data_IF_430215645553
#
_entry.id   IF_430215645553
#
_cell.length_a   1.000
_cell.length_b   1.000
_cell.length_c   1.000
_cell.angle_alpha   90.00
_cell.angle_beta   90.00
_cell.angle_gamma   90.00
#
_symmetry.space_group_name_H-M   'P 1'
#
loop_
_entity.id
_entity.type
_entity.pdbx_description
1 polymer ?
#
# COMPACT_ATOMS: atom_id res chain seq x y z
N UNK A 1 17.56 -3.51 14.52
CA UNK A 1 17.01 -2.61 16.07
C UNK A 1 17.39 -1.53 16.11
N UNK A 2 18.43 -0.72 15.11
CA UNK A 2 18.79 0.99 15.47
C UNK A 2 17.96 1.55 14.62
N UNK A 3 17.34 1.12 13.77
CA UNK A 3 16.14 2.23 13.01
C UNK A 3 14.81 2.21 13.96
N UNK A 4 14.15 1.43 14.42
CA UNK A 4 13.53 1.29 16.11
C UNK A 4 13.85 1.67 16.56
N UNK A 5 15.24 2.13 16.92
CA UNK A 5 16.18 2.80 18.39
C UNK A 5 16.05 4.21 17.88
N UNK A 6 16.58 4.48 16.88
CA UNK A 6 16.19 5.85 16.55
C UNK A 6 14.85 6.28 16.37
N UNK A 7 14.10 5.49 15.33
CA UNK A 7 12.62 6.28 15.78
C UNK A 7 11.93 6.46 17.00
N UNK A 8 12.19 5.74 18.08
CA UNK A 8 11.98 5.90 19.34
C UNK A 8 12.69 6.92 20.19
N UNK A 9 13.75 7.37 19.67
CA UNK A 9 13.99 8.23 20.12
C UNK A 9 13.46 10.18 19.29
N UNK A 10 13.25 9.81 18.00
CA UNK A 10 12.65 11.12 17.66
C UNK A 10 10.85 11.05 17.68
N UNK A 11 10.54 9.90 17.98
CA UNK A 11 9.21 10.00 18.25
C UNK A 11 8.40 9.13 19.82
N UNK A 12 8.73 9.84 21.27
CA UNK A 12 8.93 9.67 22.47
C UNK A 12 7.29 8.87 22.59
N UNK A 13 6.31 9.56 22.39
CA UNK A 13 4.85 9.08 21.96
C UNK A 13 4.66 7.86 21.28
N UNK A 14 5.56 7.50 20.24
CA UNK A 14 4.75 6.05 19.51
C UNK A 14 6.11 5.05 19.72
N UNK A 15 6.95 5.57 21.12
CA UNK A 15 7.97 4.67 21.55
C UNK A 15 7.24 2.97 21.77
N UNK A 16 6.29 2.95 22.61
CA UNK A 16 5.61 1.60 22.30
C UNK A 16 5.06 1.17 21.37
N UNK A 17 4.75 1.81 20.39
CA UNK A 17 4.22 1.11 19.62
C UNK A 17 5.54 0.72 18.56
N UNK A 18 6.88 1.46 18.42
CA UNK A 18 7.83 1.03 17.60
C UNK A 18 8.73 -0.19 18.41
N UNK A 19 8.68 -0.10 19.71
CA UNK A 19 9.20 -1.45 20.57
C UNK A 19 8.09 -2.47 20.54
N UNK A 20 7.19 -2.62 19.93
CA UNK A 20 5.89 -3.92 20.13
C UNK A 20 5.86 -4.14 18.63
N UNK A 21 6.51 -3.39 17.81
CA UNK A 21 6.75 -3.43 16.10
C UNK A 21 8.33 -4.38 16.19
N UNK A 22 9.41 -4.07 16.81
CA UNK A 22 10.72 -4.34 17.08
C UNK A 22 10.44 -5.94 17.52
N UNK A 23 9.71 -6.13 19.06
CA UNK A 23 9.42 -7.28 19.49
C UNK A 23 8.68 -8.32 18.54
N UNK A 24 7.75 -7.97 17.77
CA UNK A 24 6.79 -8.78 16.77
C UNK A 24 8.08 -9.25 15.71
N UNK A 25 8.88 -8.07 15.31
CA UNK A 25 9.84 -8.78 14.18
C UNK A 25 11.06 -9.81 14.73
N UNK A 26 11.56 -9.60 15.91
CA UNK A 26 12.17 -10.40 16.81
C UNK A 26 11.61 -12.16 16.96
N UNK A 27 10.07 -11.94 17.73
CA UNK A 27 9.56 -13.20 17.44
C UNK A 27 8.86 -13.76 15.86
N UNK A 28 9.16 -12.91 14.96
CA UNK A 28 8.82 -13.69 13.62
C UNK A 28 7.75 -13.50 13.35
N UNK A 29 6.63 -12.77 14.18
CA UNK A 29 5.58 -12.81 13.98
C UNK A 29 4.72 -11.67 13.23
N UNK A 30 5.28 -12.03 11.43
CA UNK A 30 4.48 -11.94 10.39
C UNK A 30 3.51 -11.14 10.58
N UNK A 31 2.49 -12.15 10.64
CA UNK A 31 1.31 -11.84 10.42
C UNK A 31 0.44 -10.34 11.50
N UNK A 32 0.93 -11.10 12.51
CA UNK A 32 0.74 -9.69 14.32
C UNK A 32 1.63 -8.35 13.55
N UNK A 33 2.47 -8.62 12.63
CA UNK A 33 3.35 -7.55 12.41
C UNK A 33 2.46 -6.58 11.46
N UNK A 34 1.74 -7.56 10.43
CA UNK A 34 1.83 -6.98 9.03
C UNK A 34 0.00 -5.93 9.59
N UNK A 35 -0.30 -6.19 10.40
CA UNK A 35 -1.73 -5.55 11.35
C UNK A 35 -1.03 -4.69 12.29
N UNK A 36 -0.23 -4.66 12.94
CA UNK A 36 0.05 -3.54 13.47
C UNK A 36 0.96 -2.82 12.95
N UNK A 37 1.35 -2.77 12.11
CA UNK A 37 1.96 -1.58 10.77
C UNK A 37 0.82 -1.49 9.94
N UNK A 38 -0.45 -1.90 10.20
CA UNK A 38 -1.82 -1.73 9.30
C UNK A 38 -2.35 -0.31 9.99
N UNK A 39 -2.38 -0.94 11.28
CA UNK A 39 -3.13 -0.12 12.33
C UNK A 39 -2.40 1.10 12.82
N UNK A 40 -0.85 1.25 12.96
CA UNK A 40 0.03 2.07 13.10
C UNK A 40 0.13 3.51 12.25
N UNK A 41 -0.19 3.28 10.73
CA UNK A 41 -0.28 3.79 9.49
C UNK A 41 -1.66 4.37 8.91
N UNK A 42 -2.68 3.62 9.66
CA UNK A 42 -4.18 3.96 9.97
C UNK A 42 -4.23 5.46 10.86
N UNK A 43 -3.48 4.97 11.80
CA UNK A 43 -3.44 6.40 12.86
C UNK A 43 -2.37 7.30 11.95
N UNK A 44 -3.47 7.87 11.38
CA UNK A 44 -2.93 9.44 10.80
C UNK A 44 -2.09 10.40 11.77
N UNK A 45 -2.36 10.04 13.36
CA UNK A 45 -1.28 11.16 14.24
C UNK A 45 -0.30 10.56 14.21
N UNK A 46 0.27 9.01 13.70
CA UNK A 46 1.30 8.32 14.10
C UNK A 46 2.00 8.60 12.79
N UNK A 47 1.25 9.23 11.54
CA UNK A 47 1.84 9.57 10.14
C UNK A 47 2.78 10.81 10.45
N UNK A 48 3.90 11.15 10.61
CA UNK A 48 4.63 12.53 10.91
C UNK A 48 5.61 12.21 9.84
N UNK A 49 5.81 13.70 9.02
CA UNK A 49 6.88 14.04 7.63
C UNK A 49 6.74 12.39 6.99
N UNK A 50 8.31 11.86 7.28
CA UNK A 50 8.24 10.76 6.50
C UNK A 50 8.67 9.81 6.80
N UNK A 51 8.31 9.40 8.16
CA UNK A 51 8.15 8.28 8.85
C UNK A 51 7.50 7.09 8.71
N UNK A 52 6.74 7.17 7.80
CA UNK A 52 6.18 5.87 6.81
C UNK A 52 6.75 5.63 5.88
N UNK A 53 7.47 6.45 5.18
CA UNK A 53 7.99 5.98 4.05
C UNK A 53 9.72 5.35 4.67
N UNK A 54 10.07 5.67 5.50
CA UNK A 54 11.40 5.42 6.08
C UNK A 54 10.71 4.31 7.17
N UNK A 55 9.74 4.00 7.65
CA UNK A 55 9.41 2.59 8.31
C UNK A 55 9.68 1.24 6.83
N UNK A 56 8.98 1.58 5.94
CA UNK A 56 8.70 0.78 4.58
C UNK A 56 10.45 0.85 4.70
N UNK A 57 11.13 1.37 3.91
CA UNK A 57 12.44 1.05 3.32
C UNK A 57 13.45 0.58 4.37
N UNK A 58 13.16 0.91 5.46
CA UNK A 58 14.16 0.31 6.79
C UNK A 58 13.87 -0.69 7.50
N UNK A 59 12.84 -0.70 7.48
CA UNK A 59 11.94 -2.28 8.26
C UNK A 59 11.16 -3.24 7.11
N UNK A 60 10.18 -2.17 6.88
CA UNK A 60 9.34 -3.24 5.84
C UNK A 60 10.33 -4.17 4.99
N UNK A 61 10.83 -3.39 3.89
CA UNK A 61 11.34 -3.95 2.70
C UNK A 61 12.74 -5.09 3.24
N UNK A 62 13.33 -5.24 4.69
CA UNK A 62 13.66 -6.22 5.16
C UNK A 62 13.11 -8.11 5.22
N UNK A 63 12.09 -7.88 5.44
CA UNK A 63 10.97 -9.06 5.42
C UNK A 63 9.77 -9.20 4.53
N UNK A 64 9.65 -8.13 3.70
CA UNK A 64 8.72 -8.48 2.07
C UNK A 64 8.66 -9.51 1.57
N UNK A 65 9.48 -9.98 1.65
CA UNK A 65 9.32 -11.54 0.82
C UNK A 65 8.38 -12.53 1.86
N UNK A 66 8.80 -12.48 3.36
CA UNK A 66 7.95 -13.56 3.98
C UNK A 66 6.75 -13.20 4.62
N UNK A 67 6.06 -11.84 3.86
CA UNK A 67 4.35 -11.28 4.17
C UNK A 67 3.78 -11.84 2.85
N UNK A 68 2.31 -11.30 3.12
CA UNK A 68 1.37 -11.80 2.28
C UNK A 68 1.44 -10.73 1.46
N UNK A 69 1.76 -10.88 0.02
CA UNK A 69 1.80 -9.99 -0.66
C UNK A 69 0.14 -8.81 -0.94
N UNK A 70 -0.45 -9.74 -0.94
CA UNK A 70 -2.08 -8.45 -0.70
C UNK A 70 -2.19 -7.71 0.38
N UNK A 71 -1.27 -8.33 1.96
CA UNK A 71 -1.43 -7.03 2.61
C UNK A 71 -0.03 -6.47 2.86
N UNK A 72 1.08 -6.60 1.84
CA UNK A 72 2.12 -5.81 1.63
C UNK A 72 1.71 -4.28 0.66
N UNK A 73 0.87 -4.95 -0.17
CA UNK A 73 0.05 -3.84 -1.30
C UNK A 73 -0.73 -3.15 -0.42
N UNK A 74 -1.66 -3.45 0.67
CA UNK A 74 -2.34 -2.56 1.71
C UNK A 74 -1.34 -1.54 2.35
N UNK A 75 -0.11 -2.20 2.86
CA UNK A 75 0.52 -1.20 3.59
C UNK A 75 1.13 -0.24 2.74
N UNK A 76 1.38 -0.77 1.37
CA UNK A 76 2.14 0.21 0.63
C UNK A 76 1.33 1.55 -0.23
N UNK A 77 -0.11 0.90 -0.12
CA UNK A 77 -1.65 1.71 -0.24
C UNK A 77 -1.43 2.81 0.92
N UNK A 78 -1.63 2.35 2.39
CA UNK A 78 -1.50 3.05 3.15
C UNK A 78 -0.14 4.35 3.27
N UNK A 79 1.00 4.05 3.03
CA UNK A 79 1.98 4.75 3.13
C UNK A 79 1.93 5.51 1.95
N UNK A 80 1.33 5.30 0.39
CA UNK A 80 0.96 6.39 -0.41
C UNK A 80 0.27 7.43 -0.20
N UNK A 81 -0.99 6.84 0.34
CA UNK A 81 -1.56 7.85 1.24
C UNK A 81 -1.09 8.83 1.71
N UNK A 82 -0.32 9.06 2.51
CA UNK A 82 0.60 10.14 3.34
C UNK A 82 1.63 10.86 2.42
N UNK A 83 1.22 10.26 1.36
CA UNK A 83 2.53 11.47 0.41
C UNK A 83 1.59 11.84 -0.93
N UNK A 84 2.81 12.61 -1.39
CA UNK A 84 1.97 13.56 -2.24
C UNK A 84 1.60 12.62 -3.64
N UNK A 85 0.75 12.97 -4.50
CA UNK A 85 0.44 12.01 -5.49
C UNK A 85 1.38 11.95 -6.44
N UNK A 86 2.34 12.96 -6.36
CA UNK A 86 3.35 12.61 -7.49
C UNK A 86 4.28 11.16 -6.81
N UNK A 87 4.72 11.75 -5.40
CA UNK A 87 5.47 10.93 -4.98
C UNK A 87 4.93 9.18 -4.70
N UNK A 88 3.93 9.29 -4.60
CA UNK A 88 3.05 8.41 -4.13
C UNK A 88 2.71 7.51 -5.38
N UNK A 89 2.69 7.81 -6.80
CA UNK A 89 2.66 7.13 -8.11
C UNK A 89 4.50 6.84 -8.10
N UNK A 90 5.40 7.32 -7.81
CA UNK A 90 6.77 6.68 -7.75
C UNK A 90 6.80 6.21 -6.96
N UNK A 91 6.91 5.57 -5.30
CA UNK A 91 6.67 4.89 -4.39
C UNK A 91 6.34 3.28 -5.38
N UNK A 92 4.67 3.38 -5.52
CA UNK A 92 3.61 2.42 -6.14
C UNK A 92 5.01 1.70 -7.23
N UNK A 93 5.20 2.42 -8.32
CA UNK A 93 5.93 2.01 -9.33
C UNK A 93 6.96 1.23 -9.52
N UNK A 94 8.00 2.01 -7.99
CA UNK A 94 9.04 1.41 -7.31
C UNK A 94 8.61 -0.38 -7.24
N UNK A 95 7.46 -0.38 -6.08
CA UNK A 95 6.89 -1.35 -5.36
C UNK A 95 6.60 -2.26 -6.63
N UNK A 96 6.14 -1.92 -7.64
CA UNK A 96 5.67 -2.51 -8.90
C UNK A 96 6.62 -2.77 -9.87
N UNK A 97 7.92 -2.38 -9.76
CA UNK A 97 9.22 -2.83 -10.39
C UNK A 97 9.37 -4.65 -9.76
N UNK A 98 9.19 -4.89 -8.54
CA UNK A 98 8.99 -6.37 -8.37
C UNK A 98 7.54 -7.03 -8.58
N UNK A 99 6.99 -7.14 -9.77
CA UNK A 99 5.40 -7.11 -9.96
C UNK A 99 5.69 -8.74 -9.73
N UNK A 100 6.48 -9.36 -10.27
CA UNK A 100 6.85 -10.82 -10.28
C UNK A 100 6.83 -11.62 -9.19
N UNK A 101 7.36 -11.07 -8.13
CA UNK A 101 7.22 -11.38 -6.28
C UNK A 101 6.12 -11.07 -6.05
N UNK A 102 5.35 -9.89 -6.33
CA UNK A 102 4.14 -9.39 -5.48
C UNK A 102 2.70 -10.50 -6.11
N UNK A 103 3.04 -11.03 -7.18
CA UNK A 103 1.70 -11.96 -7.97
C UNK A 103 1.01 -11.45 -8.37
N UNK A 104 0.26 -11.36 -8.75
CA UNK A 104 -0.71 -11.19 -9.99
C UNK A 104 -2.05 -9.94 -9.05
N UNK A 105 -2.89 -10.55 -7.61
CA UNK A 105 -3.80 -10.07 -6.89
C UNK A 105 -3.00 -8.93 -6.51
N UNK A 106 -1.91 -8.48 -6.05
CA UNK A 106 -1.09 -7.76 -5.22
C UNK A 106 -0.46 -6.49 -6.14
N UNK A 107 -0.38 -7.18 -7.09
CA UNK A 107 -0.28 -6.34 -8.11
C UNK A 107 -1.22 -5.55 -8.87
N UNK A 108 -2.46 -5.90 -9.39
CA UNK A 108 -3.72 -5.13 -9.47
C UNK A 108 -4.50 -4.57 -8.60
N UNK A 109 -4.03 -4.72 -7.12
CA UNK A 109 -4.45 -4.19 -6.02
C UNK A 109 -3.90 -2.61 -5.84
N UNK A 110 -2.48 -2.65 -5.96
CA UNK A 110 -1.69 -1.37 -6.13
C UNK A 110 -1.86 -0.73 -7.86
N UNK A 111 -1.91 -1.28 -8.67
CA UNK A 111 -2.80 -0.94 -10.33
C UNK A 111 -3.99 -0.08 -9.89
N UNK A 112 -5.30 -0.40 -8.87
CA UNK A 112 -5.98 0.31 -8.52
C UNK A 112 -6.00 1.80 -7.56
N UNK A 113 -5.10 1.32 -7.14
CA UNK A 113 -4.18 2.66 -6.31
C UNK A 113 -3.61 3.70 -7.07
N UNK A 114 -2.78 2.87 -7.75
CA UNK A 114 -2.19 3.99 -9.29
C UNK A 114 -3.50 5.00 -10.02
N UNK A 115 -4.84 3.92 -10.45
CA UNK A 115 -5.50 4.68 -11.21
C UNK A 115 -6.55 5.69 -10.51
N UNK A 116 -6.78 5.57 -8.76
CA UNK A 116 -7.59 6.37 -7.91
C UNK A 116 -6.40 7.97 -7.91
N UNK A 117 -4.86 7.75 -7.76
CA UNK A 117 -4.12 8.59 -8.14
C UNK A 117 -4.06 9.32 -9.22
N UNK A 118 -4.05 8.95 -10.20
CA UNK A 118 -4.44 9.70 -11.69
C UNK A 118 -5.34 10.01 -12.20
N UNK A 119 -6.56 9.28 -11.43
CA UNK A 119 -7.67 10.25 -11.88
C UNK A 119 -7.62 11.57 -10.68
N UNK A 120 -7.22 11.59 -9.65
CA UNK A 120 -7.20 12.79 -8.58
C UNK A 120 -6.16 14.13 -9.42
N UNK A 121 -5.01 13.57 -10.13
CA UNK A 121 -4.32 13.80 -10.54
C UNK A 121 -4.68 14.62 -12.04
N UNK A 122 -5.77 14.08 -12.50
CA UNK A 122 -6.64 14.65 -13.37
C UNK A 122 -6.35 13.40 -14.96
N UNK A 123 -5.68 12.93 -14.75
CA UNK A 123 -5.09 11.92 -16.28
C UNK A 123 -6.07 10.86 -16.38
N UNK A 124 -7.46 10.97 -16.82
CA UNK A 124 -8.44 10.04 -16.85
C UNK A 124 -7.79 9.41 -17.84
N UNK A 125 -7.49 9.59 -19.37
CA UNK A 125 -7.31 8.48 -20.14
C UNK A 125 -6.15 7.28 -19.57
N UNK A 126 -4.93 7.95 -18.83
CA UNK A 126 -4.48 6.69 -18.62
C UNK A 126 -4.97 5.74 -17.18
N UNK A 127 -5.79 6.76 -16.60
CA UNK A 127 -7.00 5.79 -15.39
C UNK A 127 -7.78 4.84 -16.33
N UNK A 128 -8.26 4.87 -17.70
CA UNK A 128 -9.38 4.32 -18.32
C UNK A 128 -8.47 2.90 -18.83
N UNK A 129 -7.13 3.13 -19.43
CA UNK A 129 -5.98 2.02 -20.33
C UNK A 129 -6.20 1.30 -18.99
N UNK A 130 -5.84 1.41 -17.98
CA UNK A 130 -5.39 0.79 -16.56
C UNK A 130 -6.46 0.08 -16.37
N UNK A 131 -7.78 0.82 -16.10
CA UNK A 131 -9.03 -0.09 -15.75
C UNK A 131 -9.52 -1.31 -16.25
N UNK A 132 -9.26 -1.00 -18.09
CA UNK A 132 -9.34 -2.03 -18.95
C UNK A 132 -8.86 -2.97 -18.91
N UNK A 133 -7.19 -3.03 -18.80
CA UNK A 133 -6.15 -3.87 -18.31
C UNK A 133 -6.53 -4.96 -16.99
N UNK A 134 -6.72 -3.95 -16.38
CA UNK A 134 -7.52 -4.33 -14.67
C UNK A 134 -8.44 -5.64 -15.27
N UNK A 135 -9.64 -4.91 -15.87
CA UNK A 135 -10.62 -6.09 -16.17
C UNK A 135 -10.62 -7.73 -17.10
N UNK A 136 -9.89 -7.23 -17.85
CA UNK A 136 -8.90 -8.58 -18.46
C UNK A 136 -8.63 -9.26 -17.45
N UNK A 137 -7.20 -8.84 -16.49
CA UNK A 137 -7.32 -9.72 -15.75
C UNK A 137 -7.81 -10.05 -14.96
N UNK A 138 -8.81 -9.41 -14.28
CA UNK A 138 -9.98 -9.84 -13.22
C UNK A 138 -11.02 -10.97 -13.73
N UNK A 139 -10.99 -11.10 -14.92
CA UNK A 139 -11.86 -12.09 -15.83
C UNK A 139 -10.88 -13.48 -15.35
N UNK A 140 -10.17 -13.86 -15.50
CA UNK A 140 -8.82 -14.57 -15.24
C UNK A 140 -8.67 -15.14 -13.84
N UNK A 141 -9.14 -14.64 -12.95
CA UNK A 141 -9.04 -14.55 -11.18
C UNK A 141 -10.22 -14.90 -10.57
N UNK A 142 -9.71 -16.04 -9.91
CA UNK A 142 -11.55 -16.92 -9.29
C UNK A 142 -12.21 -16.00 -8.46
N UNK A 143 -12.92 -15.80 -8.38
CA UNK A 143 -14.38 -15.08 -7.60
C UNK A 143 -14.27 -14.97 -6.00
N UNK A 144 -13.21 -16.11 -5.97
CA UNK A 144 -12.83 -16.38 -3.99
C UNK A 144 -12.29 -15.07 -3.48
N UNK A 145 -12.03 -14.17 -4.55
CA UNK A 145 -10.43 -13.33 -3.75
C UNK A 145 -11.54 -11.69 -3.53
N UNK A 146 -12.33 -11.21 -2.75
CA UNK A 146 -13.32 -10.59 -2.36
C UNK A 146 -12.88 -8.93 -2.42
N UNK A 147 -11.37 -9.23 -1.67
CA UNK A 147 -10.96 -8.11 -2.11
C UNK A 147 -10.28 -7.04 -3.18
N UNK A 148 -9.92 -8.21 -3.98
CA UNK A 148 -9.15 -6.80 -5.82
C UNK A 148 -10.37 -6.74 -6.41
N UNK A 149 -11.73 -7.62 -6.30
CA UNK A 149 -12.86 -7.17 -6.81
C UNK A 149 -13.85 -6.02 -6.19
N UNK A 150 -13.28 -5.47 -4.85
CA UNK A 150 -13.80 -4.69 -3.92
C UNK A 150 -12.69 -3.08 -4.40
N UNK A 151 -11.81 -3.45 -4.84
CA UNK A 151 -10.99 -2.51 -5.09
C UNK A 151 -11.37 -1.88 -6.35
N UNK A 152 -11.08 -2.93 -7.53
CA UNK A 152 -11.65 -2.37 -8.86
C UNK A 152 -12.95 -2.39 -8.65
N UNK A 153 -14.20 -2.60 -8.48
CA UNK A 153 -15.37 -1.47 -8.69
C UNK A 153 -15.64 -0.47 -8.10
N UNK A 154 -14.72 0.03 -7.11
CA UNK A 154 -14.34 1.25 -6.18
C UNK A 154 -13.98 2.45 -7.29
N UNK A 155 -12.43 1.88 -7.94
CA UNK A 155 -11.73 2.85 -8.72
C UNK A 155 -12.33 2.64 -9.82
N UNK A 156 -13.34 1.67 -10.35
CA UNK A 156 -14.23 1.70 -11.70
C UNK A 156 -15.14 2.99 -11.13
N UNK A 157 -16.08 3.27 -9.71
CA UNK A 157 -17.17 3.65 -9.81
C UNK A 157 -16.82 5.22 -9.20
N UNK A 158 -15.37 5.75 -9.11
CA UNK A 158 -14.84 6.82 -8.90
C UNK A 158 -14.57 7.62 -10.44
N UNK A 159 -13.71 6.65 -11.36
CA UNK A 159 -13.30 6.92 -12.53
C UNK A 159 -14.81 7.31 -13.22
N UNK A 160 -16.02 6.51 -13.14
CA UNK A 160 -17.20 7.47 -13.74
C UNK A 160 -17.78 8.27 -12.78
N UNK A 161 -17.87 8.49 -11.42
CA UNK A 161 -18.03 10.32 -11.03
C UNK A 161 -17.25 10.99 -11.58
N UNK A 162 -15.88 11.33 -12.23
CA UNK A 162 -15.09 11.90 -12.48
C UNK A 162 -15.61 12.52 -14.02
N UNK A 163 -15.65 11.21 -15.07
CA UNK A 163 -16.10 11.18 -16.52
C UNK A 163 -17.83 11.75 -16.56
N UNK A 164 -18.38 11.84 -15.36
CA UNK A 164 -19.48 11.66 -15.62
C UNK A 164 -20.43 10.61 -16.24
N UNK A 165 -22.45 10.65 -16.47
CA UNK A 165 -22.83 10.08 -16.96
C UNK A 165 -22.39 9.98 -18.79
N UNK A 166 -22.13 9.09 -19.49
CA UNK A 166 -22.66 9.23 -20.67
C UNK A 166 -23.68 9.64 -20.99
#
# INVERSE_FOLDING_TARGET
MDFINSQVSLYPDLAEEYATLGELHEKKLWHQLSLSLETFLSNGRNIRGNNAQQLYDGFVRSFEARLNQVKLAGLVTLVSKTLNDANALDFINTVLAARKRLGVEASMCLDMDVVTIKLRLGDVEAAKGLLESAKEQLSSIKPSESVIFSKYYKAQTEYRKVVGPA
#
